data_IF_225845420614
#
_entry.id   IF_225845420614
#
_cell.length_a   1.000
_cell.length_b   1.000
_cell.length_c   1.000
_cell.angle_alpha   90.00
_cell.angle_beta   90.00
_cell.angle_gamma   90.00
#
_symmetry.space_group_name_H-M   'P 1'
#
loop_
_entity.id
_entity.type
_entity.pdbx_description
1 polymer ?
#
# COMPACT_ATOMS: atom_id res chain seq x y z
N UNK A 1 -16.46 -24.39 17.06
CA UNK A 1 -16.01 -25.01 16.38
C UNK A 1 -16.74 -26.94 16.14
N UNK A 2 -18.13 -26.90 15.68
CA UNK A 2 -18.12 -27.90 15.59
C UNK A 2 -18.05 -28.77 14.95
N UNK A 3 -17.16 -28.54 13.77
CA UNK A 3 -17.38 -29.35 11.95
C UNK A 3 -15.94 -30.01 12.23
N UNK A 4 -14.99 -29.87 13.23
CA UNK A 4 -13.86 -31.23 13.59
C UNK A 4 -14.36 -32.17 14.64
N UNK A 5 -15.59 -32.03 15.20
CA UNK A 5 -16.32 -33.25 15.50
C UNK A 5 -17.03 -34.42 14.74
N UNK A 6 -17.73 -33.85 13.85
CA UNK A 6 -18.40 -34.39 12.72
C UNK A 6 -17.33 -35.07 11.52
N UNK A 7 -16.25 -35.13 11.35
CA UNK A 7 -15.38 -35.01 10.69
C UNK A 7 -15.74 -34.99 8.95
N UNK A 8 -16.99 -33.87 8.74
CA UNK A 8 -17.74 -33.47 7.86
C UNK A 8 -17.85 -32.06 7.70
N UNK A 9 -16.99 -31.66 6.20
CA UNK A 9 -16.97 -30.40 5.94
C UNK A 9 -18.65 -29.92 5.69
N UNK A 10 -19.01 -28.44 6.33
CA UNK A 10 -20.40 -27.80 6.14
C UNK A 10 -19.86 -27.27 4.88
N UNK A 11 -21.06 -27.38 4.14
CA UNK A 11 -21.48 -26.39 2.79
C UNK A 11 -20.44 -25.19 2.42
N UNK A 12 -19.90 -24.65 1.74
CA UNK A 12 -19.14 -22.94 1.53
C UNK A 12 -17.71 -23.56 2.78
N UNK A 13 -17.21 -24.29 2.95
CA UNK A 13 -16.19 -24.23 4.12
C UNK A 13 -14.48 -23.38 3.61
N UNK A 14 -14.44 -24.01 2.65
CA UNK A 14 -13.23 -23.24 1.82
C UNK A 14 -13.60 -21.90 1.56
N UNK A 15 -14.70 -21.27 1.48
CA UNK A 15 -14.96 -20.25 1.29
C UNK A 15 -14.38 -19.51 2.55
N UNK A 16 -15.82 -19.67 4.08
CA UNK A 16 -15.34 -19.01 5.21
C UNK A 16 -14.14 -19.23 5.45
N UNK A 17 -13.14 -20.53 5.61
CA UNK A 17 -12.19 -20.25 5.88
C UNK A 17 -11.16 -19.47 4.92
N UNK A 18 -11.17 -18.94 3.64
CA UNK A 18 -10.14 -18.19 2.81
C UNK A 18 -10.84 -16.65 3.37
N UNK A 19 -12.16 -16.29 3.89
CA UNK A 19 -12.53 -15.35 4.62
C UNK A 19 -11.58 -15.03 5.68
N UNK A 20 -11.70 -15.76 6.29
CA UNK A 20 -11.41 -15.62 8.07
C UNK A 20 -9.34 -16.01 7.61
N UNK A 21 -9.07 -16.63 6.72
CA UNK A 21 -7.42 -16.40 6.25
C UNK A 21 -7.08 -15.24 5.91
N UNK A 22 -7.76 -14.11 4.92
CA UNK A 22 -7.98 -12.88 4.61
C UNK A 22 -7.78 -12.15 5.79
N UNK A 23 -8.38 -12.78 6.52
CA UNK A 23 -8.60 -11.21 7.72
C UNK A 23 -7.41 -11.55 9.02
N UNK A 24 -6.39 -12.46 8.53
CA UNK A 24 -5.19 -12.70 9.78
C UNK A 24 -4.14 -13.00 9.06
N UNK A 25 -3.85 -12.64 7.45
CA UNK A 25 -2.36 -12.19 7.16
C UNK A 25 -2.07 -11.28 8.22
N UNK A 26 -0.86 -11.83 9.17
CA UNK A 26 0.13 -11.15 9.72
C UNK A 26 1.49 -12.47 9.89
N UNK A 27 2.68 -11.50 9.50
CA UNK A 27 4.09 -12.47 9.89
C UNK A 27 4.28 -13.40 10.55
N UNK A 28 3.17 -13.78 12.02
CA UNK A 28 3.07 -15.11 12.44
C UNK A 28 2.32 -15.67 12.50
N UNK A 29 1.49 -15.61 11.38
CA UNK A 29 0.72 -16.60 10.87
C UNK A 29 0.93 -17.34 9.96
N UNK A 30 1.73 -17.33 8.75
CA UNK A 30 2.84 -17.58 7.69
C UNK A 30 2.48 -19.11 7.60
N UNK A 31 2.67 -19.89 8.79
CA UNK A 31 2.73 -21.10 8.83
C UNK A 31 1.57 -21.53 8.95
N UNK A 32 0.69 -21.15 9.38
CA UNK A 32 -1.00 -21.45 9.27
C UNK A 32 -1.86 -21.41 8.38
N UNK A 33 -1.24 -20.26 7.22
CA UNK A 33 -1.84 -20.05 5.89
C UNK A 33 -1.71 -20.81 4.97
N UNK A 34 0.02 -21.05 5.36
CA UNK A 34 0.53 -21.77 4.42
C UNK A 34 -0.22 -23.60 4.41
N UNK A 35 -0.73 -23.95 5.24
CA UNK A 35 -1.17 -24.92 6.09
C UNK A 35 -3.13 -25.02 5.59
N UNK A 36 -3.46 -23.62 4.92
CA UNK A 36 -4.74 -23.24 4.56
C UNK A 36 -4.63 -23.41 3.25
N UNK A 37 -3.62 -23.11 2.90
CA UNK A 37 -3.32 -23.53 1.52
C UNK A 37 -3.34 -24.79 1.24
N UNK A 38 -3.09 -25.71 1.70
CA UNK A 38 -3.11 -27.05 1.66
C UNK A 38 -4.45 -27.55 1.29
N UNK A 39 -5.42 -27.14 2.79
CA UNK A 39 -6.55 -27.22 2.97
C UNK A 39 -7.72 -27.18 1.70
N UNK A 40 -7.40 -26.04 0.72
CA UNK A 40 -7.78 -25.90 -0.43
C UNK A 40 -7.55 -26.82 -1.40
N UNK A 41 -6.24 -26.56 -1.92
CA UNK A 41 -5.36 -28.08 -2.77
C UNK A 41 -6.79 -29.05 -2.73
N UNK A 42 -6.43 -29.84 -1.43
CA UNK A 42 -6.87 -31.15 -1.10
C UNK A 42 -8.41 -31.18 -0.84
N UNK A 43 -9.43 -29.56 -1.20
CA UNK A 43 -10.61 -29.68 -1.35
C UNK A 43 -10.81 -29.26 -2.72
N UNK A 44 -9.71 -29.57 -3.72
CA UNK A 44 -10.36 -29.03 -5.40
C UNK A 44 -10.57 -27.91 -5.21
N UNK A 45 -9.87 -26.89 -4.63
CA UNK A 45 -10.47 -25.58 -4.10
C UNK A 45 -9.33 -24.46 -5.24
N UNK A 46 -8.43 -25.17 -5.64
CA UNK A 46 -6.92 -24.44 -6.27
C UNK A 46 -7.13 -22.80 -6.68
N UNK A 47 -8.20 -22.68 -6.82
CA UNK A 47 -9.03 -20.95 -7.20
C UNK A 47 -8.40 -20.53 -6.09
N UNK A 48 -9.31 -20.64 -4.72
CA UNK A 48 -9.05 -20.19 -3.78
C UNK A 48 -7.41 -20.38 -2.84
N UNK A 49 -6.67 -21.46 -3.13
CA UNK A 49 -5.42 -21.75 -2.75
C UNK A 49 -4.18 -20.03 -3.46
N UNK A 50 -4.74 -20.45 -4.72
CA UNK A 50 -3.96 -19.24 -5.48
C UNK A 50 -4.17 -18.07 -5.27
N UNK A 51 -5.62 -17.73 -4.64
CA UNK A 51 -5.93 -16.53 -4.54
C UNK A 51 -5.82 -16.00 -2.87
N UNK A 52 -5.11 -17.06 -2.13
CA UNK A 52 -5.13 -16.55 -0.95
C UNK A 52 -3.46 -16.14 -0.70
N UNK A 53 -2.81 -17.01 -2.10
CA UNK A 53 -1.23 -17.10 -2.37
C UNK A 53 -0.61 -15.72 -2.18
N UNK A 54 -1.67 -15.12 -3.43
CA UNK A 54 -1.55 -13.40 -4.00
C UNK A 54 -1.40 -12.84 -3.22
N UNK A 55 -2.74 -12.88 -2.15
CA UNK A 55 -2.88 -11.63 -1.05
C UNK A 55 -1.58 -11.59 -0.05
N UNK A 56 -0.98 -12.59 0.36
CA UNK A 56 0.05 -12.84 1.47
C UNK A 56 1.66 -12.75 0.26
N UNK A 57 1.67 -12.75 -0.50
CA UNK A 57 2.53 -12.31 -1.06
C UNK A 57 2.81 -10.89 -1.63
N UNK A 58 1.54 -10.17 -1.73
CA UNK A 58 1.08 -8.81 -1.79
C UNK A 58 1.85 -7.96 -0.26
N UNK A 59 0.66 -8.80 0.90
CA UNK A 59 1.59 -8.37 2.39
C UNK A 59 3.13 -8.70 2.07
N UNK A 60 3.56 -9.60 1.73
CA UNK A 60 5.34 -9.69 2.20
C UNK A 60 5.79 -8.59 1.72
N UNK A 61 5.22 -7.99 0.33
CA UNK A 61 6.15 -7.11 -0.48
C UNK A 61 6.22 -5.94 0.25
N UNK A 62 4.87 -5.39 0.37
CA UNK A 62 4.01 -4.24 1.14
C UNK A 62 4.58 -4.05 2.39
N UNK A 63 5.03 -4.58 3.30
CA UNK A 63 5.69 -4.99 4.71
C UNK A 63 7.30 -4.95 4.87
N UNK A 64 8.02 -5.49 3.99
CA UNK A 64 9.54 -5.54 3.44
C UNK A 64 9.95 -3.87 2.87
N UNK A 65 9.05 -3.77 2.16
CA UNK A 65 8.72 -2.46 1.43
C UNK A 65 8.64 -1.05 1.99
N UNK A 66 8.01 -0.85 2.71
CA UNK A 66 7.80 0.19 3.97
C UNK A 66 8.50 0.11 5.29
N UNK A 67 9.28 -1.30 5.40
CA UNK A 67 10.02 -1.24 6.93
C UNK A 67 11.18 0.00 6.34
N UNK A 68 11.62 0.63 7.61
CA UNK A 68 12.82 1.38 7.97
C UNK A 68 13.86 0.90 7.46
N UNK A 69 13.68 -0.33 7.74
CA UNK A 69 15.33 -1.30 7.61
C UNK A 69 15.21 -2.43 6.98
N UNK A 70 16.47 -3.02 6.51
CA UNK A 70 16.22 -4.44 6.22
C UNK A 70 15.58 -5.24 7.14
N UNK A 71 15.00 -5.63 6.99
CA UNK A 71 14.02 -7.10 7.74
C UNK A 71 14.79 -7.59 7.72
N UNK A 72 15.04 -9.01 9.03
CA UNK A 72 15.91 -9.87 9.39
C UNK A 72 14.80 -11.20 8.77
N UNK A 73 15.35 -12.60 8.65
CA UNK A 73 14.10 -13.32 8.40
C UNK A 73 13.64 -13.76 9.56
N UNK A 74 14.56 -13.20 10.54
CA UNK A 74 13.72 -14.22 12.47
C UNK A 74 12.77 -13.15 12.69
N UNK A 75 12.48 -11.63 12.21
CA UNK A 75 11.55 -11.11 12.38
C UNK A 75 10.08 -11.65 11.74
N UNK A 76 10.20 -13.03 10.15
CA UNK A 76 8.95 -13.50 9.99
C UNK A 76 9.02 -14.64 10.76
N UNK A 77 9.96 -15.44 10.80
CA UNK A 77 10.30 -16.51 11.63
C UNK A 77 10.76 -17.03 12.48
N UNK A 78 10.81 -15.97 14.14
CA UNK A 78 11.14 -16.68 14.68
C UNK A 78 11.31 -17.77 15.52
N UNK A 79 10.16 -19.00 15.20
CA UNK A 79 10.14 -20.01 15.72
C UNK A 79 10.23 -20.77 14.89
N UNK A 80 10.96 -20.96 13.97
CA UNK A 80 11.06 -21.33 12.62
C UNK A 80 10.07 -21.57 11.58
N UNK A 81 10.17 -22.17 10.66
CA UNK A 81 9.22 -23.28 9.68
C UNK A 81 8.64 -24.12 9.75
N UNK A 82 7.52 -24.02 9.30
CA UNK A 82 7.00 -25.69 9.24
C UNK A 82 7.13 -26.26 8.10
N UNK A 83 7.66 -27.73 7.90
CA UNK A 83 7.70 -28.52 6.85
C UNK A 83 7.21 -28.57 5.70
N UNK A 84 5.67 -27.39 5.44
CA UNK A 84 4.82 -27.12 4.84
C UNK A 84 4.71 -25.83 4.02
N UNK A 85 5.59 -24.95 4.95
CA UNK A 85 5.67 -23.17 4.45
C UNK A 85 6.07 -22.79 3.06
N UNK A 86 5.06 -22.15 2.40
CA UNK A 86 5.10 -22.41 1.13
C UNK A 86 5.53 -20.84 0.78
N UNK A 87 6.07 -19.69 1.74
CA UNK A 87 6.02 -18.64 1.78
C UNK A 87 7.51 -18.03 2.05
N UNK A 88 8.34 -19.09 2.81
CA UNK A 88 9.80 -18.96 3.30
C UNK A 88 10.99 -18.09 2.46
N UNK A 89 11.42 -19.20 1.15
CA UNK A 89 11.69 -18.38 -0.40
C UNK A 89 11.50 -17.09 -0.22
N UNK A 90 10.18 -16.92 -0.73
CA UNK A 90 9.49 -15.48 -1.12
C UNK A 90 9.93 -14.67 -0.20
N UNK A 91 9.90 -14.93 0.82
CA UNK A 91 10.07 -13.92 2.07
C UNK A 91 11.83 -13.74 1.57
N UNK A 92 12.88 -14.70 1.67
CA UNK A 92 14.09 -14.37 1.57
C UNK A 92 14.15 -13.62 -0.05
N UNK A 93 13.92 -14.39 -0.53
CA UNK A 93 14.27 -13.34 -2.02
C UNK A 93 13.47 -11.47 -1.92
N UNK A 94 12.44 -11.68 -1.06
CA UNK A 94 11.77 -10.30 -1.15
C UNK A 94 12.71 -9.06 -0.17
N UNK A 95 13.25 -10.62 0.93
CA UNK A 95 14.22 -9.60 1.91
C UNK A 95 15.66 -9.12 0.79
N UNK A 96 16.05 -9.81 0.23
CA UNK A 96 17.70 -9.96 -0.80
C UNK A 96 17.24 -8.82 -1.95
N UNK A 97 15.86 -8.53 -2.11
CA UNK A 97 15.36 -7.41 -3.11
C UNK A 97 15.63 -6.34 -2.49
N UNK A 98 15.16 -6.36 -1.18
CA UNK A 98 14.89 -5.01 -0.66
C UNK A 98 16.44 -4.07 -0.44
N UNK A 99 15.83 -3.21 -1.71
CA UNK A 99 16.44 -1.93 -1.50
C UNK A 99 15.86 -0.45 -0.51
N UNK A 100 17.14 -0.64 0.32
CA UNK A 100 16.76 0.30 1.14
C UNK A 100 17.13 1.96 0.46
N UNK A 101 16.07 2.03 0.01
CA UNK A 101 15.59 3.89 -0.71
C UNK A 101 15.51 4.39 0.59
N UNK A 102 16.73 5.46 1.26
CA UNK A 102 16.32 6.07 2.15
C UNK A 102 15.49 7.57 1.28
N UNK A 103 14.35 7.66 1.41
CA UNK A 103 14.02 8.71 0.55
C UNK A 103 12.97 9.69 1.34
N UNK A 104 14.39 10.31 1.33
CA UNK A 104 14.58 11.70 1.84
C UNK A 104 12.74 12.59 0.87
N UNK A 105 11.69 13.50 1.90
CA UNK A 105 10.75 14.04 1.12
C UNK A 105 10.92 15.21 0.24
N UNK A 106 12.46 15.63 0.47
CA UNK A 106 13.27 17.20 -0.19
C UNK A 106 13.31 16.32 -1.71
N UNK A 107 13.63 14.93 -2.04
CA UNK A 107 13.40 13.85 -3.13
C UNK A 107 12.34 14.35 -3.86
N UNK A 108 11.41 13.54 -3.59
CA UNK A 108 10.18 13.49 -3.83
C UNK A 108 9.16 14.49 -3.99
N UNK A 109 9.64 15.83 -3.43
CA UNK A 109 9.34 17.13 -3.38
C UNK A 109 9.86 17.89 -4.69
N UNK A 110 11.30 17.32 -4.64
CA UNK A 110 12.16 18.11 -6.11
C UNK A 110 11.38 17.46 -7.00
N UNK A 111 10.66 16.06 -7.66
CA UNK A 111 10.13 15.54 -8.49
C UNK A 111 8.84 16.28 -8.90
N UNK A 112 8.33 16.26 -7.87
CA UNK A 112 6.73 16.88 -8.09
C UNK A 112 6.47 18.28 -8.50
N UNK A 113 8.00 19.33 -7.69
CA UNK A 113 7.94 20.52 -7.89
C UNK A 113 8.73 21.09 -9.78
N UNK A 114 8.90 20.29 -9.70
CA UNK A 114 9.60 19.83 -10.91
C UNK A 114 8.95 19.65 -12.60
N UNK A 115 7.51 18.41 -11.57
CA UNK A 115 6.70 18.45 -12.66
C UNK A 115 5.54 19.63 -12.56
N UNK A 116 5.31 20.11 -11.63
CA UNK A 116 4.54 21.47 -11.31
C UNK A 116 5.16 23.10 -12.18
N UNK A 117 6.61 22.80 -12.39
CA UNK A 117 6.65 24.01 -12.71
C UNK A 117 7.06 24.55 -14.19
N UNK A 118 7.72 22.97 -14.80
CA UNK A 118 8.26 22.57 -15.98
C UNK A 118 7.50 21.48 -16.58
N UNK A 119 6.05 20.81 -15.85
CA UNK A 119 5.93 19.48 -16.69
C UNK A 119 6.94 18.67 -17.40
N UNK A 120 8.65 18.44 -15.97
CA UNK A 120 9.26 17.65 -16.60
C UNK A 120 9.01 16.59 -15.87
N UNK A 121 8.93 14.86 -15.73
CA UNK A 121 9.00 13.81 -15.25
C UNK A 121 10.11 12.81 -16.10
N UNK A 122 10.78 11.88 -15.33
CA UNK A 122 11.92 11.40 -15.68
C UNK A 122 11.31 9.51 -15.52
N UNK A 123 11.57 8.91 -16.30
CA UNK A 123 11.21 7.58 -16.23
C UNK A 123 11.52 7.10 -15.15
N UNK A 124 12.93 7.43 -14.41
CA UNK A 124 13.99 6.80 -13.48
C UNK A 124 12.92 6.93 -12.35
N UNK A 125 12.07 8.35 -12.11
CA UNK A 125 11.44 8.65 -10.90
C UNK A 125 10.52 7.45 -10.34
N UNK A 126 10.54 6.91 -11.09
CA UNK A 126 9.14 5.73 -10.65
C UNK A 126 9.62 4.40 -9.30
N UNK A 127 11.06 4.79 -9.39
CA UNK A 127 12.06 3.88 -8.25
C UNK A 127 11.69 4.26 -7.07
N UNK A 128 11.49 5.77 -7.09
CA UNK A 128 11.09 6.43 -5.76
C UNK A 128 9.95 6.65 -5.75
N UNK A 129 8.72 6.83 -6.50
CA UNK A 129 7.52 7.82 -6.12
C UNK A 129 7.07 6.20 -6.17
N UNK A 130 7.36 5.13 -6.17
CA UNK A 130 6.82 3.53 -5.69
C UNK A 130 6.53 3.66 -4.53
N UNK A 131 7.68 4.21 -3.46
CA UNK A 131 8.27 3.96 -2.17
C UNK A 131 7.61 5.08 -1.40
N UNK A 132 7.09 6.18 -2.38
CA UNK A 132 6.18 7.05 -1.58
C UNK A 132 5.26 7.09 0.01
N UNK A 133 5.34 7.52 0.51
CA UNK A 133 4.14 6.79 1.87
C UNK A 133 3.16 8.32 2.23
N UNK A 134 2.38 7.58 3.31
CA UNK A 134 1.50 8.93 4.02
C UNK A 134 2.59 9.81 4.20
N UNK A 135 3.70 9.72 5.07
CA UNK A 135 4.40 10.45 6.15
C UNK A 135 5.08 11.94 5.00
N UNK A 136 6.07 10.73 4.19
CA UNK A 136 6.44 11.61 3.28
C UNK A 136 5.91 12.81 2.48
N UNK A 137 4.51 11.93 2.27
CA UNK A 137 3.29 12.61 1.46
C UNK A 137 3.06 14.25 2.03
N UNK A 138 2.70 13.94 3.18
CA UNK A 138 2.65 14.93 4.69
C UNK A 138 3.39 16.16 4.29
N UNK A 139 5.09 16.05 4.06
CA UNK A 139 6.06 16.86 4.13
C UNK A 139 6.31 17.75 2.87
N UNK A 140 5.03 16.52 1.56
CA UNK A 140 5.37 17.16 0.15
C UNK A 140 4.24 18.09 0.16
N UNK A 141 2.96 17.74 0.30
CA UNK A 141 1.95 18.62 -0.06
C UNK A 141 2.12 19.97 0.34
N UNK A 142 2.93 20.05 1.95
CA UNK A 142 3.29 21.64 1.91
C UNK A 142 4.51 21.93 2.22
N UNK A 143 5.29 21.48 1.42
CA UNK A 143 6.63 22.06 0.76
C UNK A 143 6.06 22.99 -0.18
N UNK A 144 7.18 24.14 0.47
CA UNK A 144 7.62 25.64 0.20
C UNK A 144 7.27 25.85 -1.76
N UNK A 145 6.18 26.36 -2.43
CA UNK A 145 5.84 26.63 -3.77
C UNK A 145 6.37 28.75 -3.96
N UNK A 146 6.33 28.39 -4.88
CA UNK A 146 6.70 30.17 -4.95
C UNK A 146 5.43 31.05 -5.21
N UNK A 147 4.46 30.77 -5.53
CA UNK A 147 3.21 31.31 -4.89
C UNK A 147 1.68 30.07 -4.37
N UNK A 148 2.21 30.61 -3.13
CA UNK A 148 0.99 29.89 -2.06
C UNK A 148 -0.32 29.75 -3.07
N UNK A 149 -0.44 30.85 -3.70
CA UNK A 149 -2.17 30.31 -4.18
C UNK A 149 -2.51 29.49 -5.22
N UNK A 150 -1.24 28.90 -5.66
CA UNK A 150 -1.42 27.97 -6.73
C UNK A 150 -0.64 26.30 -5.85
N UNK A 151 -1.49 26.29 -4.38
CA UNK A 151 -1.30 25.00 -3.64
C UNK A 151 -2.36 24.16 -4.19
N UNK A 152 -3.49 23.95 -4.27
CA UNK A 152 -4.63 23.51 -4.97
C UNK A 152 -3.66 23.11 -6.43
N UNK A 153 -3.52 23.92 -7.08
CA UNK A 153 -3.04 23.05 -8.79
C UNK A 153 -1.94 22.66 -8.66
N UNK A 154 -0.96 22.54 -7.16
CA UNK A 154 0.63 22.12 -6.97
C UNK A 154 -0.03 20.51 -6.67
N UNK A 155 -1.34 20.47 -5.43
CA UNK A 155 -1.31 19.23 -5.22
C UNK A 155 -2.17 18.12 -6.27
N UNK A 156 -3.05 18.91 -7.12
CA UNK A 156 -3.67 18.28 -8.38
C UNK A 156 -2.33 17.72 -9.57
N UNK A 157 -1.24 18.58 -9.34
CA UNK A 157 -0.33 18.16 -10.10
C UNK A 157 0.38 16.66 -9.85
N UNK A 158 0.44 16.38 -8.38
CA UNK A 158 1.46 15.55 -7.96
C UNK A 158 0.04 14.35 -8.58
N UNK A 159 -1.23 14.17 -8.73
CA UNK A 159 -2.11 13.58 -8.96
C UNK A 159 -2.04 13.23 -10.22
N UNK A 160 -1.68 13.97 -11.26
CA UNK A 160 -1.38 13.95 -12.97
C UNK A 160 -0.15 13.82 -12.85
N UNK A 161 0.59 13.20 -12.51
CA UNK A 161 2.20 13.37 -12.59
C UNK A 161 2.11 11.88 -13.32
N UNK A 162 2.81 11.81 -14.59
CA UNK A 162 2.98 10.65 -15.43
C UNK A 162 3.40 9.05 -14.70
N UNK A 163 4.52 9.58 -14.30
CA UNK A 163 4.79 8.26 -13.66
C UNK A 163 4.19 7.74 -12.47
N UNK A 164 2.87 8.11 -11.75
CA UNK A 164 2.26 8.04 -11.18
C UNK A 164 1.04 7.72 -11.41
N UNK A 165 0.39 7.29 -12.51
CA UNK A 165 -0.31 6.67 -13.42
C UNK A 165 0.01 5.52 -14.03
N UNK A 166 1.49 5.69 -13.96
CA UNK A 166 2.60 4.23 -14.91
C UNK A 166 2.43 3.03 -13.37
N UNK A 167 2.20 3.49 -12.50
CA UNK A 167 2.50 2.87 -11.06
C UNK A 167 1.02 2.18 -10.13
N UNK A 168 0.35 0.69 -10.44
CA UNK A 168 -0.88 0.22 -10.64
C UNK A 168 -1.45 0.69 -9.13
N UNK A 169 -2.72 1.28 -9.37
CA UNK A 169 -3.44 1.78 -8.04
C UNK A 169 -2.44 2.80 -7.33
N UNK A 170 -1.30 3.21 -7.77
CA UNK A 170 -0.84 4.72 -6.73
C UNK A 170 -1.40 5.59 -6.78
N UNK A 171 -2.22 5.96 -7.73
CA UNK A 171 -2.87 7.05 -7.68
C UNK A 171 -3.96 7.43 -6.72
N UNK A 172 -4.63 6.29 -6.82
CA UNK A 172 -6.03 6.40 -6.08
C UNK A 172 -5.58 6.35 -4.52
N UNK A 173 -4.02 5.48 -4.10
CA UNK A 173 -3.76 5.40 -2.71
C UNK A 173 -3.05 7.07 -2.11
N UNK A 174 -2.37 7.62 -3.29
CA UNK A 174 -2.19 8.80 -3.13
C UNK A 174 -3.01 9.85 -2.90
N UNK A 175 -4.38 9.58 -3.49
CA UNK A 175 -5.50 10.54 -3.41
C UNK A 175 -5.85 10.78 -2.32
N UNK A 176 -6.59 9.29 -1.77
CA UNK A 176 -6.85 9.17 -0.37
C UNK A 176 -6.30 9.56 0.61
N UNK A 177 -4.79 9.23 0.93
CA UNK A 177 -3.60 9.97 1.76
C UNK A 177 -4.19 11.45 1.85
N UNK A 178 -3.99 12.20 0.47
CA UNK A 178 -3.71 13.83 0.49
C UNK A 178 -5.62 14.33 0.75
N UNK A 179 -6.24 13.55 0.58
CA UNK A 179 -8.07 13.62 1.77
C UNK A 179 -7.75 13.86 3.24
N UNK A 180 -7.15 12.41 3.42
CA UNK A 180 -7.07 12.27 4.67
C UNK A 180 -6.31 13.81 5.23
N UNK A 181 -4.76 13.77 5.14
CA UNK A 181 -4.19 15.26 5.14
C UNK A 181 -4.74 16.38 4.96
N UNK A 182 -5.73 16.71 4.21
CA UNK A 182 -6.44 17.59 4.10
C UNK A 182 -7.21 17.62 4.83
N UNK A 183 -7.94 16.95 5.50
CA UNK A 183 -8.66 16.66 6.50
C UNK A 183 -7.99 16.88 8.69
N UNK A 184 -7.06 16.36 7.84
CA UNK A 184 -5.72 16.69 9.04
C UNK A 184 -5.65 18.52 9.53
N UNK A 185 -5.38 18.72 8.25
CA UNK A 185 -5.52 20.46 8.22
C UNK A 185 -6.38 21.20 8.87
N UNK A 186 -7.75 20.63 8.84
CA UNK A 186 -8.78 21.20 9.23
C UNK A 186 -9.04 21.39 11.03
N UNK A 187 -8.77 19.67 11.54
CA UNK A 187 -8.33 19.90 13.09
C UNK A 187 -7.08 20.29 13.27
N UNK A 188 -6.32 20.76 13.07
CA UNK A 188 -4.94 21.68 13.12
C UNK A 188 -5.36 22.93 12.97
N UNK A 189 -6.11 23.26 11.82
CA UNK A 189 -6.29 25.18 11.85
C UNK A 189 -7.61 25.25 11.22
N UNK A 190 -8.76 25.57 11.93
CA UNK A 190 -9.93 26.03 11.83
C UNK A 190 -10.52 26.88 10.63
N UNK A 191 -9.40 27.76 10.48
CA UNK A 191 -9.30 28.44 9.41
C UNK A 191 -9.25 28.26 7.87
N UNK A 192 -8.78 27.00 8.17
CA UNK A 192 -8.55 26.31 6.30
C UNK A 192 -10.13 25.11 6.40
N UNK A 193 -11.29 24.83 7.41
CA UNK A 193 -12.32 24.23 7.28
C UNK A 193 -12.97 24.42 5.61
N UNK A 194 -13.14 26.00 5.60
CA UNK A 194 -14.26 26.05 4.81
C UNK A 194 -13.50 26.04 3.50
N UNK A 195 -12.36 26.63 2.69
CA UNK A 195 -11.58 26.84 1.84
C UNK A 195 -11.32 24.91 1.46
N UNK A 196 -10.84 23.96 2.19
CA UNK A 196 -10.40 22.41 2.37
C UNK A 196 -11.94 21.93 1.40
N UNK A 197 -12.97 22.13 2.78
CA UNK A 197 -14.30 21.42 2.09
C UNK A 197 -15.05 22.10 0.96
N UNK A 198 -14.86 22.97 0.89
CA UNK A 198 -15.64 23.68 -0.53
C UNK A 198 -14.72 22.93 -1.71
N UNK A 199 -13.60 22.58 -1.62
CA UNK A 199 -12.16 21.75 -2.79
C UNK A 199 -12.72 20.97 -3.04
N UNK A 200 -12.76 19.96 -1.84
CA UNK A 200 -13.02 18.48 -1.71
C UNK A 200 -14.43 18.00 -2.32
N UNK A 201 -15.50 19.25 -2.19
CA UNK A 201 -16.54 19.07 -2.37
C UNK A 201 -16.79 19.37 -4.30
N UNK A 202 -16.50 20.38 -5.08
CA UNK A 202 -15.95 20.60 -5.82
C UNK A 202 -15.39 19.78 -7.24
N UNK A 203 -14.85 18.65 -6.21
CA UNK A 203 -13.57 17.85 -7.20
C UNK A 203 -14.06 16.56 -6.51
N UNK A 204 -15.54 16.15 -6.02
CA UNK A 204 -15.53 14.74 -5.70
C UNK A 204 -14.28 14.06 -5.31
N UNK A 205 -13.85 14.70 -3.86
CA UNK A 205 -12.66 13.81 -3.38
C UNK A 205 -11.72 14.41 -4.05
N UNK A 206 -11.23 15.12 -4.87
CA UNK A 206 -10.01 14.99 -5.95
C UNK A 206 -9.98 13.72 -7.50
N UNK A 207 -11.16 13.44 -6.96
CA UNK A 207 -11.29 12.30 -8.23
C UNK A 207 -11.86 13.42 -9.63
N UNK A 208 -12.51 14.59 -9.99
CA UNK A 208 -12.56 15.00 -10.70
C UNK A 208 -11.86 16.59 -10.99
N UNK A 209 -12.01 17.17 -11.68
CA UNK A 209 -11.59 18.56 -12.34
C UNK A 209 -10.04 18.23 -12.14
N UNK A 210 -9.20 17.32 -12.60
CA UNK A 210 -7.60 17.51 -12.56
C UNK A 210 -6.67 18.04 -14.21
N UNK A 211 -7.87 18.71 -14.76
CA UNK A 211 -7.49 19.15 -16.08
C UNK A 211 -6.88 20.48 -16.34
#
# INVERSE_FOLDING_TARGET
MNEFHSLELQQNFCERLYYLACTKIQKSELNNISFYCNIFENSNREDLAQQLQNHVKQFIRREINTSKRRPSIDSWYRFGTEPYERFYEFVIESIENYKHVDINSDDVSSIFLRYFEHKISNSNDKDILILVDKIILREVIWTKIEDERYRRQFVHSILIHPVINEIEGKREEIRKWIVELLNEKIEENSGSEIPIKMWLNSTNDLKEGLS
#
